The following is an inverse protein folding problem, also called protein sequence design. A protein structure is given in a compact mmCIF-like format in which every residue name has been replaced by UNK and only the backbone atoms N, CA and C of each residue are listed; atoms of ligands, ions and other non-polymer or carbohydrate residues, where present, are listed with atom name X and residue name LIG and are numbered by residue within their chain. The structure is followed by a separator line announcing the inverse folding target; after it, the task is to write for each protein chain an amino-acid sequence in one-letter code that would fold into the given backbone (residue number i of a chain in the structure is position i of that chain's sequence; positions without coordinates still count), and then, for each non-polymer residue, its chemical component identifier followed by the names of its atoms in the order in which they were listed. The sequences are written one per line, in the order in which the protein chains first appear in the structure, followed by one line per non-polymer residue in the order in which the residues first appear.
data_IF_341127533955
#
_entry.id   IF_341127533955
#
_cell.length_a   1.000
_cell.length_b   1.000
_cell.length_c   1.000
_cell.angle_alpha   90.00
_cell.angle_beta   90.00
_cell.angle_gamma   90.00
#
_symmetry.space_group_name_H-M   'P 1'
#
loop_
_entity.id
_entity.type
_entity.pdbx_description
1 polymer ?
#
# COMPACT_ATOMS: atom_id res chain seq x y z
N UNK A 1 0.84 7.51 -19.30
CA UNK A 1 -0.26 8.23 -19.42
C UNK A 1 -0.48 9.33 -18.55
N UNK A 2 0.24 9.55 -17.30
CA UNK A 2 -0.11 11.07 -16.50
C UNK A 2 -0.06 12.39 -17.78
N UNK A 3 0.96 12.33 -18.43
CA UNK A 3 1.47 13.08 -19.41
C UNK A 3 0.43 13.31 -20.71
N UNK A 4 -0.17 12.09 -21.04
CA UNK A 4 -1.39 12.09 -22.47
C UNK A 4 -2.78 12.31 -21.67
N UNK A 5 -3.03 12.32 -20.21
CA UNK A 5 -4.29 13.23 -19.97
C UNK A 5 -4.49 14.28 -19.77
N UNK A 6 -2.98 14.71 -19.34
CA UNK A 6 -2.64 15.87 -19.28
C UNK A 6 -2.95 17.06 -20.55
N UNK A 7 -2.49 16.71 -21.86
CA UNK A 7 -2.65 16.98 -23.28
C UNK A 7 -3.90 16.63 -24.02
N UNK A 8 -4.65 15.57 -23.27
CA UNK A 8 -6.20 15.38 -23.49
C UNK A 8 -7.32 15.70 -23.17
N UNK A 9 -7.13 16.06 -21.81
CA UNK A 9 -8.05 16.10 -20.98
C UNK A 9 -8.42 17.87 -20.47
N UNK A 10 -9.99 18.01 -20.87
CA UNK A 10 -10.07 19.54 -20.10
C UNK A 10 -9.31 20.22 -19.28
N UNK A 11 -8.72 21.36 -19.01
CA UNK A 11 -7.95 22.09 -18.11
C UNK A 11 -8.78 21.99 -16.87
N UNK A 12 -9.77 22.02 -16.54
CA UNK A 12 -10.48 21.74 -15.33
C UNK A 12 -10.89 20.61 -14.74
N UNK A 13 -10.41 19.38 -15.78
CA UNK A 13 -10.37 17.78 -15.25
C UNK A 13 -9.49 17.63 -14.06
N UNK A 14 -9.64 17.14 -13.29
CA UNK A 14 -8.64 16.42 -11.76
C UNK A 14 -8.21 15.14 -13.07
N UNK A 15 -6.88 14.70 -12.57
CA UNK A 15 -6.06 13.54 -12.84
C UNK A 15 -5.56 12.82 -12.00
N UNK A 16 -5.90 11.83 -11.57
CA UNK A 16 -5.83 10.70 -10.40
C UNK A 16 -4.82 9.81 -10.70
N UNK A 17 -4.03 9.09 -9.72
CA UNK A 17 -3.15 8.07 -9.83
C UNK A 17 -3.74 7.01 -8.75
N UNK A 18 -4.28 5.95 -9.12
CA UNK A 18 -4.45 5.03 -7.95
C UNK A 18 -2.78 3.99 -7.68
N UNK A 19 -2.09 4.52 -7.73
CA UNK A 19 -0.86 4.01 -7.34
C UNK A 19 -0.44 3.33 -6.13
N UNK A 20 -0.12 2.18 -5.86
CA UNK A 20 -0.48 1.92 -3.94
C UNK A 20 1.57 2.05 -3.70
N UNK A 21 2.36 2.19 -4.90
CA UNK A 21 3.99 1.94 -4.40
C UNK A 21 4.73 3.39 -4.86
N UNK A 22 4.74 4.00 -5.63
CA UNK A 22 4.74 5.10 -6.28
C UNK A 22 3.90 6.44 -5.70
N UNK A 23 4.22 7.46 -5.17
CA UNK A 23 3.39 8.60 -4.58
C UNK A 23 3.39 9.29 -5.63
N UNK A 24 2.36 10.23 -6.05
CA UNK A 24 2.22 11.10 -7.02
C UNK A 24 3.49 12.01 -7.58
N UNK A 25 3.89 12.20 -6.62
CA UNK A 25 5.31 13.48 -6.88
C UNK A 25 6.78 12.28 -8.06
N UNK A 26 6.67 11.55 -7.43
CA UNK A 26 7.74 10.05 -8.12
C UNK A 26 6.90 9.90 -9.82
N UNK A 27 5.69 9.52 -9.77
CA UNK A 27 5.19 9.17 -10.96
C UNK A 27 5.20 10.59 -12.14
N UNK A 28 5.35 12.12 -11.61
CA UNK A 28 5.21 13.11 -12.49
C UNK A 28 6.73 13.52 -12.68
N UNK A 29 7.41 12.87 -12.06
CA UNK A 29 9.30 13.24 -12.00
C UNK A 29 9.25 13.57 -13.49
N UNK A 30 10.27 14.20 -13.60
CA UNK A 30 10.58 14.38 -15.10
C UNK A 30 9.40 14.56 -16.24
N UNK A 31 8.17 14.77 -15.85
CA UNK A 31 7.43 14.77 -16.82
C UNK A 31 6.56 16.38 -17.09
N UNK A 32 6.93 16.86 -18.55
CA UNK A 32 6.35 18.15 -18.70
C UNK A 32 4.62 18.28 -18.75
N UNK A 33 4.03 18.76 -17.60
CA UNK A 33 2.66 19.16 -17.91
C UNK A 33 2.36 20.30 -17.74
N UNK A 34 1.47 20.44 -18.65
CA UNK A 34 1.01 21.81 -18.67
C UNK A 34 -0.03 22.55 -17.83
N UNK A 35 -0.39 21.75 -16.85
CA UNK A 35 -1.25 21.57 -15.69
C UNK A 35 -1.00 20.99 -13.66
N UNK A 36 0.05 20.62 -13.70
CA UNK A 36 0.53 20.09 -12.50
C UNK A 36 -0.57 20.17 -11.15
N UNK A 37 -1.46 21.35 -11.04
CA UNK A 37 -1.70 21.32 -10.15
C UNK A 37 -3.12 20.94 -10.01
N UNK A 38 -3.37 20.16 -10.67
CA UNK A 38 -4.48 19.31 -10.97
C UNK A 38 -4.27 17.74 -10.53
N UNK A 39 -3.22 17.60 -10.44
CA UNK A 39 -2.45 16.22 -10.58
C UNK A 39 -2.58 15.45 -9.10
N UNK A 40 -3.07 14.29 -8.71
CA UNK A 40 -2.81 14.02 -7.40
C UNK A 40 -2.95 12.28 -7.18
N UNK A 41 -3.02 11.62 -6.34
CA UNK A 41 -3.08 10.41 -6.04
C UNK A 41 -4.67 10.24 -5.32
N UNK A 42 -5.22 9.31 -5.64
CA UNK A 42 -6.48 8.59 -5.57
C UNK A 42 -6.02 7.29 -5.05
N UNK A 43 -5.76 6.53 -4.15
CA UNK A 43 -5.84 5.12 -3.96
C UNK A 43 -6.37 4.44 -3.11
N UNK A 44 -6.95 3.60 -3.76
CA UNK A 44 -7.99 2.74 -3.25
C UNK A 44 -7.65 1.12 -3.25
N UNK A 45 -8.62 0.70 -2.35
CA UNK A 45 -8.04 -0.45 -1.89
C UNK A 45 -9.31 -1.60 -2.10
N UNK A 46 -8.05 -2.60 -2.59
CA UNK A 46 -8.96 -4.58 -2.66
C UNK A 46 -9.35 -4.98 -1.35
N UNK A 47 -10.22 -5.71 -1.34
CA UNK A 47 -11.21 -5.95 -2.28
C UNK A 47 -12.23 -4.43 -2.55
N UNK A 48 -13.03 -4.68 -4.11
CA UNK A 48 -13.68 -3.86 -4.18
C UNK A 48 -15.19 -3.22 -3.36
N UNK A 49 -14.98 -4.19 -2.49
CA UNK A 49 -16.19 -3.59 -1.40
C UNK A 49 -15.70 -2.57 -0.24
N UNK A 50 -14.36 -2.39 0.12
CA UNK A 50 -13.46 -1.39 0.80
C UNK A 50 -14.13 0.13 0.14
N UNK A 51 -14.75 0.52 0.98
CA UNK A 51 -15.11 1.92 1.01
C UNK A 51 -14.07 3.06 0.99
N UNK A 52 -12.75 2.49 1.73
CA UNK A 52 -11.23 3.11 1.87
C UNK A 52 -10.77 3.89 0.82
N UNK A 53 -10.67 5.21 0.77
CA UNK A 53 -9.67 6.10 -0.72
C UNK A 53 -8.54 7.15 -0.12
N UNK A 54 -7.90 7.03 -0.28
CA UNK A 54 -6.50 7.83 0.39
C UNK A 54 -6.38 8.63 -0.97
N UNK A 55 -6.32 10.06 -0.73
CA UNK A 55 -6.13 11.22 -1.55
C UNK A 55 -4.72 12.10 -0.75
N UNK A 56 -3.89 12.23 -1.74
CA UNK A 56 -2.65 12.86 -1.19
C UNK A 56 -2.14 13.73 -3.01
N UNK A 57 -2.03 15.01 -2.35
CA UNK A 57 -1.46 15.53 -3.75
C UNK A 57 0.01 15.68 -3.23
N UNK A 58 1.16 16.13 -3.99
CA UNK A 58 2.31 16.64 -4.65
C UNK A 58 2.43 18.15 -3.83
N UNK A 59 3.38 18.69 -3.71
CA UNK A 59 3.56 20.06 -3.22
C UNK A 59 3.18 20.72 -4.74
N UNK A 60 2.97 20.94 -5.46
CA UNK A 60 2.49 21.93 -6.24
C UNK A 60 1.01 21.62 -6.57
N UNK A 61 0.35 20.50 -5.99
CA UNK A 61 -1.28 20.22 -6.23
C UNK A 61 -1.92 21.38 -5.52
N UNK A 62 -3.00 21.80 -5.77
CA UNK A 62 -4.00 22.99 -5.12
C UNK A 62 -4.74 21.81 -4.67
N UNK A 63 -4.75 22.49 -3.28
CA UNK A 63 -5.60 21.88 -1.99
C UNK A 63 -6.90 22.02 -2.23
N UNK A 64 -7.35 22.87 -2.89
CA UNK A 64 -9.02 22.94 -2.82
C UNK A 64 -9.60 21.75 -4.03
N UNK A 65 -8.57 21.32 -4.96
CA UNK A 65 -8.70 19.94 -5.41
C UNK A 65 -9.05 18.64 -4.68
N UNK A 66 -8.14 18.42 -3.39
CA UNK A 66 -7.69 17.50 -2.59
C UNK A 66 -9.17 17.98 -1.66
N UNK A 67 -9.78 18.87 -1.46
CA UNK A 67 -11.03 18.87 -1.05
C UNK A 67 -12.11 18.80 -1.82
N UNK A 68 -12.16 19.25 -2.83
CA UNK A 68 -13.86 18.50 -3.98
C UNK A 68 -13.21 17.39 -3.90
N UNK A 69 -11.97 16.64 -4.22
CA UNK A 69 -12.47 14.92 -4.72
C UNK A 69 -12.81 14.42 -3.08
N UNK A 70 -12.40 14.74 -2.40
CA UNK A 70 -13.28 14.44 -0.94
C UNK A 70 -14.34 14.42 -0.67
N UNK A 71 -14.93 15.75 -1.69
CA UNK A 71 -16.12 16.21 -1.11
C UNK A 71 -17.13 15.27 -2.19
N UNK A 72 -16.62 14.83 -3.57
CA UNK A 72 -17.30 13.62 -4.55
C UNK A 72 -17.20 12.58 -4.04
N UNK A 73 -15.89 12.13 -3.40
CA UNK A 73 -15.89 10.55 -3.20
C UNK A 73 -16.65 10.56 -2.13
N UNK A 74 -16.96 11.16 -1.32
CA UNK A 74 -18.14 10.85 -0.77
C UNK A 74 -19.85 10.38 -1.00
N UNK A 75 -19.83 11.71 -1.62
CA UNK A 75 -21.35 11.41 -2.69
C UNK A 75 -21.16 9.77 -3.13
N UNK A 76 -20.30 9.81 -4.03
CA UNK A 76 -19.90 8.14 -4.26
C UNK A 76 -19.71 7.06 -3.65
N UNK A 77 -20.19 7.49 -2.08
CA UNK A 77 -19.96 5.51 -0.93
C UNK A 77 -18.57 5.52 -0.23
N UNK A 78 -17.44 6.23 -0.84
CA UNK A 78 -16.36 6.47 -0.66
C UNK A 78 -16.38 6.87 0.64
N UNK A 79 -15.07 6.43 1.57
CA UNK A 79 -14.70 7.05 3.10
C UNK A 79 -13.28 7.55 2.31
N UNK A 80 -13.11 8.81 2.52
CA UNK A 80 -11.88 9.28 1.89
C UNK A 80 -10.76 9.67 2.94
N UNK A 81 -9.82 9.50 2.94
CA UNK A 81 -8.68 10.10 4.27
C UNK A 81 -7.99 10.70 3.28
N UNK A 82 -7.82 12.18 3.36
CA UNK A 82 -6.31 12.86 3.61
C UNK A 82 -4.78 12.76 3.87
N UNK A 83 -4.06 12.17 3.04
CA UNK A 83 -2.96 12.11 3.35
C UNK A 83 -2.05 13.68 3.08
N UNK A 84 -1.58 14.23 4.25
CA UNK A 84 -1.65 15.59 4.22
C UNK A 84 -0.51 16.05 3.95
N UNK A 85 0.75 14.73 3.58
CA UNK A 85 1.88 15.11 3.32
C UNK A 85 2.37 13.65 2.25
N UNK A 86 3.41 14.39 1.93
CA UNK A 86 3.44 13.05 0.75
C UNK A 86 4.10 12.12 1.68
N UNK A 87 4.03 10.49 1.41
CA UNK A 87 4.23 9.28 1.83
C UNK A 87 3.88 8.53 1.24
N UNK A 88 5.26 7.17 1.63
CA UNK A 88 5.75 6.65 -0.01
C UNK A 88 4.67 5.14 0.93
N UNK A 89 3.45 4.57 0.66
CA UNK A 89 2.38 3.12 1.02
C UNK A 89 1.60 4.15 1.92
N UNK A 90 1.17 5.75 1.60
CA UNK A 90 -0.19 6.86 2.01
C UNK A 90 -0.39 6.81 3.62
N UNK A 91 -1.37 5.88 3.75
CA UNK A 91 -1.35 6.34 5.32
C UNK A 91 -1.47 4.66 6.13
N UNK A 92 -2.11 3.85 5.48
CA UNK A 92 -2.13 2.46 6.17
C UNK A 92 -1.32 1.38 5.48
N UNK A 93 -0.78 1.77 4.56
CA UNK A 93 0.17 0.75 3.65
C UNK A 93 1.83 1.11 4.01
N UNK A 94 1.74 2.25 4.37
CA UNK A 94 3.01 2.92 5.43
C UNK A 94 2.81 2.25 7.17
N UNK A 95 1.83 1.96 7.70
CA UNK A 95 1.70 1.49 9.23
C UNK A 95 1.84 -0.02 8.76
N UNK A 96 1.05 -0.59 7.95
CA UNK A 96 1.04 -1.89 7.46
C UNK A 96 2.17 -2.16 6.94
N UNK A 97 3.30 -1.56 6.25
CA UNK A 97 4.63 -2.39 6.31
C UNK A 97 5.83 -2.55 7.81
N UNK A 98 5.31 -1.52 8.83
CA UNK A 98 5.91 -1.63 10.02
C UNK A 98 5.36 -3.16 11.04
N UNK A 99 4.03 -3.14 11.12
CA UNK A 99 2.99 -4.68 11.37
C UNK A 99 3.91 -5.59 11.09
N UNK A 100 3.64 -5.25 9.85
CA UNK A 100 4.25 -6.84 9.21
C UNK A 100 5.47 -7.07 9.30
N UNK A 101 6.19 -6.71 8.99
CA UNK A 101 7.38 -5.95 9.30
C UNK A 101 8.07 -6.84 10.61
N UNK A 102 7.60 -6.20 11.67
CA UNK A 102 7.94 -6.86 12.78
C UNK A 102 7.18 -8.39 13.40
N UNK A 103 5.87 -8.43 12.98
CA UNK A 103 5.16 -9.81 12.73
C UNK A 103 5.98 -10.98 12.42
N UNK A 104 7.19 -10.50 11.40
CA UNK A 104 7.91 -11.06 10.30
C UNK A 104 9.11 -11.77 11.40
N UNK A 105 9.81 -10.33 11.67
CA UNK A 105 10.85 -10.59 12.70
C UNK A 105 10.48 -11.65 14.12
N UNK A 106 9.43 -10.94 14.47
CA UNK A 106 8.79 -11.95 15.80
C UNK A 106 8.77 -13.66 15.35
N UNK A 107 8.49 -13.90 14.36
CA UNK A 107 8.58 -15.40 13.66
C UNK A 107 9.98 -15.86 13.24
N UNK A 108 11.15 -14.66 12.56
CA UNK A 108 11.88 -15.27 12.44
C UNK A 108 12.99 -15.41 13.63
N UNK A 109 12.81 -14.84 14.88
CA UNK A 109 13.57 -14.53 16.24
C UNK A 109 12.88 -16.14 16.99
N UNK A 110 11.65 -16.63 16.23
CA UNK A 110 11.27 -18.02 16.77
C UNK A 110 10.62 -17.44 18.48
N UNK A 111 10.05 -16.44 18.59
CA UNK A 111 9.04 -16.50 19.38
C UNK A 111 7.81 -17.03 20.05
N UNK A 112 7.50 -17.15 18.47
CA UNK A 112 5.98 -17.44 18.06
C UNK A 112 5.78 -18.03 16.78
N UNK A 113 4.88 -18.86 16.42
CA UNK A 113 4.35 -18.90 15.17
C UNK A 113 3.89 -18.22 13.99
N UNK A 114 3.59 -18.23 12.76
CA UNK A 114 2.67 -17.60 12.31
C UNK A 114 1.48 -16.98 12.92
N UNK A 115 0.36 -18.88 13.35
CA UNK A 115 -0.88 -19.19 13.66
C UNK A 115 -0.63 -18.73 14.72
N UNK A 116 0.18 -18.69 16.11
CA UNK A 116 0.31 -17.81 17.17
C UNK A 116 -0.19 -16.08 16.94
N UNK A 117 0.68 -15.96 16.26
CA UNK A 117 0.88 -14.60 15.89
C UNK A 117 -0.28 -13.75 15.05
N UNK A 118 -1.03 -14.55 14.20
CA UNK A 118 -2.16 -14.50 13.87
C UNK A 118 -3.79 -14.53 14.67
N UNK A 119 -3.47 -15.53 15.72
CA UNK A 119 -4.10 -15.84 16.94
C UNK A 119 -4.82 -14.24 17.53
N UNK A 120 -3.65 -13.98 18.15
CA UNK A 120 -3.41 -13.17 19.02
C UNK A 120 -3.62 -11.86 18.08
N UNK A 121 -3.41 -11.75 17.12
CA UNK A 121 -4.05 -10.09 16.40
C UNK A 121 -5.81 -10.61 16.33
N UNK A 122 -6.17 -11.72 15.91
CA UNK A 122 -8.15 -11.89 15.82
C UNK A 122 -8.39 -12.09 17.32
N UNK A 123 -7.83 -12.05 18.56
CA UNK A 123 -8.24 -12.19 19.63
C UNK A 123 -8.04 -10.51 20.30
N UNK A 124 -7.61 -9.96 20.00
CA UNK A 124 -7.20 -8.76 20.25
C UNK A 124 -7.65 -7.55 19.91
N UNK A 125 -7.30 -7.30 18.44
CA UNK A 125 -7.99 -6.87 17.56
C UNK A 125 -9.22 -6.62 16.65
N UNK A 126 -9.85 -7.98 17.02
CA UNK A 126 -11.32 -8.53 16.83
C UNK A 126 -11.03 -8.68 14.64
N UNK A 127 -9.88 -8.77 14.46
CA UNK A 127 -9.87 -8.90 12.94
C UNK A 127 -10.64 -10.48 12.64
N UNK A 128 -10.81 -10.47 11.08
CA UNK A 128 -11.02 -11.60 10.73
C UNK A 128 -10.10 -12.62 10.15
N UNK A 129 -8.79 -11.47 9.94
CA UNK A 129 -7.31 -12.40 9.14
C UNK A 129 -6.15 -11.53 10.30
N UNK A 130 -5.57 -12.29 10.31
CA UNK A 130 -3.80 -11.46 11.12
C UNK A 130 -3.05 -11.45 9.86
N UNK A 131 -1.99 -11.12 10.95
CA UNK A 131 -0.34 -10.54 9.46
C UNK A 131 -0.17 -11.06 8.89
N UNK A 132 -0.27 -12.60 9.18
CA UNK A 132 -0.12 -13.79 8.23
C UNK A 132 -0.87 -14.59 7.00
N UNK A 133 -2.19 -14.65 7.34
CA UNK A 133 -2.93 -14.49 6.33
C UNK A 133 -3.11 -13.85 5.60
N UNK A 134 -3.17 -11.93 5.65
CA UNK A 134 -3.20 -11.15 5.08
C UNK A 134 -2.19 -11.27 4.36
N UNK A 135 -0.73 -11.50 4.85
CA UNK A 135 0.37 -11.68 3.56
C UNK A 135 0.01 -12.93 2.63
N UNK A 136 0.06 -13.68 2.93
CA UNK A 136 -0.90 -14.95 2.45
C UNK A 136 -1.46 -14.33 0.95
N UNK A 137 -2.57 -13.57 1.31
CA UNK A 137 -3.70 -13.54 0.09
C UNK A 137 -2.82 -12.01 -0.30
N UNK A 138 -1.92 -11.61 -0.28
CA UNK A 138 -1.11 -10.81 -1.31
C UNK A 138 -0.24 -11.29 -2.04
N UNK A 139 0.54 -12.33 -1.37
CA UNK A 139 1.10 -13.11 -2.31
C UNK A 139 2.26 -12.80 -1.60
N UNK A 140 3.21 -13.89 -1.35
CA UNK A 140 4.57 -13.61 -0.45
C UNK A 140 5.75 -12.66 -1.00
N UNK A 141 5.72 -12.85 -2.64
CA UNK A 141 6.74 -12.78 -3.61
C UNK A 141 6.59 -10.99 -3.45
N UNK A 142 5.06 -10.58 -3.69
CA UNK A 142 4.77 -9.54 -3.54
C UNK A 142 5.19 -8.94 -2.56
N UNK A 143 4.88 -9.08 -1.42
CA UNK A 143 5.44 -8.85 0.05
C UNK A 143 6.77 -8.28 0.18
N UNK A 144 7.50 -9.39 -0.52
CA UNK A 144 9.35 -9.38 -0.30
C UNK A 144 9.59 -8.03 -1.01
N UNK A 145 8.86 -7.84 -2.70
CA UNK A 145 9.29 -6.74 -3.08
C UNK A 145 9.17 -5.33 -3.02
N UNK A 146 8.05 -5.44 -2.36
CA UNK A 146 7.50 -4.24 -1.10
C UNK A 146 8.32 -3.84 0.21
N UNK A 147 8.91 -5.15 0.43
CA UNK A 147 9.88 -4.86 2.06
C UNK A 147 11.20 -4.51 1.46
N UNK A 148 11.75 -4.65 -0.32
CA UNK A 148 13.00 -4.42 -0.55
C UNK A 148 12.98 -3.28 -0.60
N UNK A 149 11.90 -2.94 -1.79
CA UNK A 149 11.44 -1.22 -1.75
C UNK A 149 11.76 -0.52 -0.69
N UNK A 150 11.11 -0.73 0.60
CA UNK A 150 10.98 -0.02 2.19
C UNK A 150 12.91 0.08 2.63
N UNK A 151 13.25 -1.24 2.32
CA UNK A 151 14.66 -1.13 2.60
C UNK A 151 15.68 -0.25 2.17
N UNK A 152 15.37 -0.23 0.47
CA UNK A 152 16.30 1.01 -0.47
C UNK A 152 16.09 2.16 0.25
N UNK A 153 14.95 2.27 0.49
CA UNK A 153 14.68 3.81 1.11
C UNK A 153 14.71 4.54 2.71
N UNK A 154 14.95 2.90 3.25
CA UNK A 154 15.06 3.13 4.85
C UNK A 154 16.56 2.36 5.40
N UNK A 155 17.67 2.51 5.21
CA UNK A 155 18.76 1.88 5.41
C UNK A 155 18.57 0.95 6.78
N UNK A 156 18.51 1.42 8.17
CA UNK A 156 17.75 0.82 8.98
C UNK A 156 16.90 -0.12 9.01
N UNK A 157 16.30 -1.08 8.24
CA UNK A 157 15.55 -1.95 8.12
C UNK A 157 16.42 -3.30 8.19
N UNK A 158 16.32 -4.09 9.18
CA UNK A 158 16.48 -5.41 9.37
C UNK A 158 16.60 -6.24 8.20
N UNK A 159 17.68 -7.12 7.43
CA UNK A 159 17.34 -7.90 6.39
C UNK A 159 16.65 -8.98 7.04
N UNK A 160 16.75 -9.77 8.25
CA UNK A 160 15.75 -10.78 8.84
C UNK A 160 14.21 -11.17 8.43
N UNK A 161 13.38 -10.33 8.60
CA UNK A 161 12.39 -10.13 7.56
C UNK A 161 12.17 -10.54 6.05
N UNK A 162 13.02 -10.19 5.60
CA UNK A 162 13.04 -10.54 4.11
C UNK A 162 14.05 -11.46 3.65
N UNK A 163 14.48 -11.96 4.91
CA UNK A 163 15.34 -13.20 4.59
C UNK A 163 14.25 -14.68 5.04
N UNK A 164 13.66 -14.36 5.98
CA UNK A 164 12.55 -15.25 6.45
C UNK A 164 11.85 -15.78 5.19
N UNK A 165 11.66 -14.57 4.01
CA UNK A 165 10.48 -14.24 2.82
C UNK A 165 11.03 -15.03 2.15
N UNK A 166 12.38 -14.79 1.53
CA UNK A 166 13.02 -15.57 0.59
C UNK A 166 13.08 -17.01 0.95
N UNK A 167 12.73 -17.60 2.35
CA UNK A 167 13.31 -19.02 2.00
C UNK A 167 12.10 -20.17 2.14
N UNK A 168 10.65 -19.09 1.99
CA UNK A 168 9.35 -19.08 2.10
C UNK A 168 9.30 -20.13 0.60
N UNK A 169 9.87 -18.62 0.07
CA UNK A 169 9.55 -18.23 -1.39
C UNK A 169 10.38 -19.22 -2.20
N UNK A 170 11.53 -19.30 -1.78
CA UNK A 170 12.72 -20.56 -2.54
C UNK A 170 11.89 -22.42 -2.04
N UNK A 171 11.18 -22.38 -1.81
CA UNK A 171 10.34 -23.88 -1.19
C UNK A 171 9.08 -23.79 -1.71
N UNK A 172 8.88 -22.63 -3.17
CA UNK A 172 7.67 -23.00 -3.85
C UNK A 172 6.25 -21.86 -2.68
N UNK A 173 6.46 -21.62 -1.65
CA UNK A 173 5.47 -20.95 -0.92
C UNK A 173 5.16 -19.56 -1.43
N UNK A 174 3.91 -19.24 -2.06
CA UNK A 174 3.76 -17.57 -2.13
C UNK A 174 2.22 -17.54 -1.98
N UNK A 175 1.65 -18.39 -1.00
CA UNK A 175 0.68 -17.51 -0.90
C UNK A 175 -0.85 -18.21 -1.13
N UNK A 176 -1.90 -17.78 -1.12
CA UNK A 176 -2.95 -18.46 -1.34
C UNK A 176 -3.05 -19.07 -3.40
N UNK A 177 -2.12 -17.85 -3.86
CA UNK A 177 -1.97 -17.59 -5.41
C UNK A 177 -1.54 -19.55 -5.61
N UNK A 178 -0.50 -20.09 -4.72
CA UNK A 178 0.00 -21.63 -5.15
C UNK A 178 -0.39 -22.44 -4.12
N UNK A 179 -2.30 -22.19 -3.04
CA UNK A 179 -2.13 -22.98 -2.54
C UNK A 179 -1.35 -23.40 -1.33
N UNK A 180 -0.06 -22.37 -0.74
CA UNK A 180 0.67 -22.61 0.07
C UNK A 180 1.35 -21.60 0.27
N UNK A 181 1.48 -20.84 1.39
CA UNK A 181 2.23 -19.92 1.81
C UNK A 181 2.58 -20.33 3.44
N UNK A 182 2.12 -19.58 4.56
CA UNK A 182 2.31 -19.72 5.68
C UNK A 182 1.29 -20.73 6.01
N UNK A 183 0.58 -20.63 5.13
CA UNK A 183 -0.97 -21.86 5.81
C UNK A 183 -0.98 -22.57 4.25
N UNK A 184 -1.42 -23.77 4.62
CA UNK A 184 -2.39 -24.63 3.51
C UNK A 184 -3.22 -24.30 3.08
N UNK A 185 -3.91 -23.84 1.79
CA UNK A 185 -5.26 -23.65 0.99
C UNK A 185 -5.42 -24.46 0.00
#
# INVERSE_FOLDING_TARGET
MVAQLDKLAPTSALIASNSSSYPISEIIEGLELSNERRVLSAHSYWPPESSALEIMGHQRTNPEYISLLMEESRKHGFSPYHVKKDSMGYIYNRIWAAIKREALLTAAEGVATPSEIDGIFKDVLKTPKGPFEQMDVVGLDVVLNIEEHYAEKRPDIPSEPRDYLKKLIENGQLGVKNGRGFYNY
#
